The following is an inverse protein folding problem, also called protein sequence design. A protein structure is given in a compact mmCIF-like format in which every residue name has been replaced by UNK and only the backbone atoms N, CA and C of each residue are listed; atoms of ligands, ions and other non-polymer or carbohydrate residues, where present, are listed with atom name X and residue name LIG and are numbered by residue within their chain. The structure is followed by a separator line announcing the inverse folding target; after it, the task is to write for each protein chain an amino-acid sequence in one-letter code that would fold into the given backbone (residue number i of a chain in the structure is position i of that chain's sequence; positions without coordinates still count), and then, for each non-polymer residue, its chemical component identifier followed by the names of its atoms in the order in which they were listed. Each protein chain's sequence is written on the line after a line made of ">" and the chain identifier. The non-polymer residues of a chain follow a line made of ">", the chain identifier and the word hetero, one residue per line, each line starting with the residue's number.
data_IF_814571855266
#
_entry.id   IF_814571855266
#
_cell.length_a   1.000
_cell.length_b   1.000
_cell.length_c   1.000
_cell.angle_alpha   90.00
_cell.angle_beta   90.00
_cell.angle_gamma   90.00
#
_symmetry.space_group_name_H-M   'P 1'
#
loop_
_entity.id
_entity.type
_entity.pdbx_description
1 polymer ?
#
# COMPACT_ATOMS: atom_id res chain seq x y z
N UNK A 1 26.46 -38.57 7.35
CA UNK A 1 25.87 -37.20 7.34
C UNK A 1 24.78 -37.70 8.34
N UNK A 2 25.14 -36.79 9.13
CA UNK A 2 24.39 -36.61 10.27
C UNK A 2 23.15 -35.84 9.78
N UNK A 3 22.22 -36.52 11.16
CA UNK A 3 20.80 -35.87 11.03
C UNK A 3 20.67 -34.22 11.01
N UNK A 4 21.93 -33.79 11.61
CA UNK A 4 21.79 -31.94 11.80
C UNK A 4 22.35 -31.59 10.13
N UNK A 5 23.55 -32.13 9.35
CA UNK A 5 23.59 -31.71 8.25
C UNK A 5 22.21 -31.90 7.22
N UNK A 6 21.82 -32.71 7.19
CA UNK A 6 20.51 -32.94 6.46
C UNK A 6 19.59 -31.93 7.02
N UNK A 7 19.41 -31.05 7.74
CA UNK A 7 18.39 -30.46 8.55
C UNK A 7 18.88 -29.14 8.25
N UNK A 8 19.94 -28.48 7.98
CA UNK A 8 20.54 -27.43 7.46
C UNK A 8 20.52 -27.32 6.01
N UNK A 9 21.00 -28.45 4.94
CA UNK A 9 21.00 -28.92 3.73
C UNK A 9 19.44 -28.60 3.08
N UNK A 10 18.48 -28.78 4.12
CA UNK A 10 17.09 -28.59 3.70
C UNK A 10 17.04 -27.40 3.63
N UNK A 11 17.46 -26.35 4.57
CA UNK A 11 16.99 -25.01 5.31
C UNK A 11 17.88 -23.93 4.16
N UNK A 12 19.26 -24.97 3.85
CA UNK A 12 19.84 -24.09 2.52
C UNK A 12 18.98 -24.17 1.26
N UNK A 13 18.52 -25.38 0.94
CA UNK A 13 17.39 -25.30 -0.38
C UNK A 13 16.69 -24.17 -0.62
N UNK A 14 16.14 -23.29 0.35
CA UNK A 14 15.72 -22.09 0.55
C UNK A 14 15.88 -20.84 -0.32
N UNK A 15 17.56 -20.84 -0.47
CA UNK A 15 18.69 -19.80 -1.23
C UNK A 15 18.13 -19.90 -2.79
N UNK A 16 18.47 -19.34 -3.02
CA UNK A 16 18.19 -19.32 -5.01
C UNK A 16 19.35 -20.68 -5.72
N UNK A 17 18.78 -20.89 -6.49
CA UNK A 17 19.67 -21.91 -6.84
C UNK A 17 21.65 -21.24 -7.63
N UNK A 18 21.21 -20.66 -7.92
CA UNK A 18 22.86 -20.17 -8.16
C UNK A 18 23.69 -19.92 -6.99
N UNK A 19 22.48 -19.24 -6.07
CA UNK A 19 23.90 -18.87 -4.64
C UNK A 19 24.02 -20.32 -4.37
N UNK A 20 22.96 -21.25 -4.43
CA UNK A 20 23.70 -22.36 -3.36
C UNK A 20 24.58 -23.21 -4.27
N UNK A 21 24.78 -22.98 -5.91
CA UNK A 21 25.66 -23.87 -6.65
C UNK A 21 27.68 -23.08 -6.01
N UNK A 22 27.16 -22.04 -5.84
CA UNK A 22 28.74 -21.44 -5.09
C UNK A 22 29.12 -21.32 -4.27
N UNK A 23 27.57 -21.33 -2.82
CA UNK A 23 28.35 -20.89 -1.93
C UNK A 23 27.38 -22.12 -0.17
N UNK A 24 26.77 -23.08 -0.51
CA UNK A 24 26.23 -24.14 -0.21
C UNK A 24 27.23 -24.94 0.99
N UNK A 25 28.25 -25.41 0.71
CA UNK A 25 29.06 -26.39 1.23
C UNK A 25 29.97 -24.87 2.07
N UNK A 26 30.12 -24.33 1.70
CA UNK A 26 30.91 -23.30 2.74
C UNK A 26 30.24 -22.80 3.75
N UNK A 27 28.58 -22.31 3.67
CA UNK A 27 27.60 -21.71 4.24
C UNK A 27 27.38 -23.40 5.25
N UNK A 28 27.17 -24.52 4.58
CA UNK A 28 27.08 -25.51 5.42
C UNK A 28 28.40 -26.02 6.62
N UNK A 29 29.22 -25.59 6.04
CA UNK A 29 30.53 -25.80 7.04
C UNK A 29 30.89 -24.71 8.23
N UNK A 30 30.44 -23.79 8.08
CA UNK A 30 30.43 -22.73 8.96
C UNK A 30 29.67 -22.84 9.82
N UNK A 31 28.08 -23.26 9.86
CA UNK A 31 27.05 -23.86 10.41
C UNK A 31 26.92 -25.01 11.24
N UNK A 32 27.51 -25.98 10.69
CA UNK A 32 28.42 -27.47 11.39
C UNK A 32 29.69 -26.70 12.46
N UNK A 33 30.57 -26.36 11.90
CA UNK A 33 31.71 -25.54 13.01
C UNK A 33 30.86 -24.82 14.23
N UNK A 34 30.27 -24.50 13.83
CA UNK A 34 29.19 -23.62 14.92
C UNK A 34 28.27 -24.18 15.92
N UNK A 35 27.88 -25.58 15.38
CA UNK A 35 27.32 -26.30 16.18
C UNK A 35 27.18 -27.32 17.34
N UNK A 36 27.02 -27.48 18.45
CA UNK A 36 27.32 -27.85 19.42
C UNK A 36 27.38 -29.48 19.19
N UNK A 37 28.96 -30.46 19.84
CA UNK A 37 28.71 -31.35 19.61
C UNK A 37 27.77 -32.79 19.34
N UNK A 38 26.55 -32.55 20.17
CA UNK A 38 25.53 -33.92 20.86
C UNK A 38 24.15 -33.19 19.66
N UNK A 39 24.31 -31.84 19.39
CA UNK A 39 23.08 -31.42 18.46
C UNK A 39 22.73 -31.73 17.44
N UNK A 40 21.77 -32.63 17.52
CA UNK A 40 20.66 -33.06 16.48
C UNK A 40 19.82 -32.17 15.66
N UNK A 41 19.54 -31.12 15.90
CA UNK A 41 18.45 -29.98 15.46
C UNK A 41 19.05 -28.76 15.23
N UNK A 42 18.53 -28.19 14.45
CA UNK A 42 19.19 -26.56 14.51
C UNK A 42 18.17 -25.80 15.61
N UNK A 43 19.38 -24.87 16.15
CA UNK A 43 18.47 -24.28 16.95
C UNK A 43 17.63 -22.83 15.96
N UNK A 44 16.27 -22.47 16.79
CA UNK A 44 15.18 -21.73 16.29
C UNK A 44 15.52 -21.10 15.93
N UNK A 45 16.75 -19.99 16.27
CA UNK A 45 17.46 -18.93 15.91
C UNK A 45 18.22 -18.79 14.66
N UNK A 46 19.13 -19.91 14.45
CA UNK A 46 19.72 -20.63 13.45
C UNK A 46 18.65 -20.85 12.58
N UNK A 47 17.63 -21.52 12.76
CA UNK A 47 16.27 -21.51 11.59
C UNK A 47 15.94 -20.54 10.94
N UNK A 48 15.78 -19.23 11.88
CA UNK A 48 15.14 -17.52 11.47
C UNK A 48 16.15 -17.14 10.43
N UNK A 49 17.14 -17.07 11.53
CA UNK A 49 18.47 -16.14 10.44
C UNK A 49 18.47 -16.97 9.25
N UNK A 50 18.63 -17.92 9.13
CA UNK A 50 18.98 -18.56 7.64
C UNK A 50 17.77 -18.34 6.56
N UNK A 51 16.16 -18.33 6.74
CA UNK A 51 15.01 -18.10 6.29
C UNK A 51 15.38 -16.59 6.32
N UNK A 52 15.15 -15.96 7.13
CA UNK A 52 15.39 -14.79 6.94
C UNK A 52 16.51 -14.08 5.91
N UNK A 53 18.10 -14.89 5.68
CA UNK A 53 18.78 -14.40 4.61
C UNK A 53 18.35 -15.07 3.65
N UNK A 54 17.96 -16.10 3.18
CA UNK A 54 17.38 -16.33 1.75
C UNK A 54 16.15 -16.10 1.62
N UNK A 55 15.62 -15.44 2.31
CA UNK A 55 13.91 -14.80 2.06
C UNK A 55 14.97 -12.84 1.80
N UNK A 56 16.06 -12.43 2.06
CA UNK A 56 16.23 -11.14 1.85
C UNK A 56 16.80 -11.40 0.61
N UNK A 57 18.02 -12.26 -0.14
CA UNK A 57 18.51 -12.90 -1.09
C UNK A 57 17.46 -12.87 -2.49
N UNK A 58 16.62 -13.43 -1.84
CA UNK A 58 15.42 -13.79 -3.34
C UNK A 58 14.37 -12.61 -3.33
N UNK A 59 14.37 -11.77 -2.10
CA UNK A 59 13.83 -10.54 -2.47
C UNK A 59 14.56 -9.44 -3.10
N UNK A 60 16.31 -9.31 -2.87
CA UNK A 60 17.00 -8.82 -3.24
C UNK A 60 17.19 -8.96 -4.68
N UNK A 61 17.27 -10.04 -5.27
CA UNK A 61 17.00 -10.82 -6.98
C UNK A 61 15.96 -10.25 -7.62
N UNK A 62 14.71 -10.40 -6.62
CA UNK A 62 13.18 -9.92 -7.56
C UNK A 62 13.22 -8.59 -7.44
N UNK A 63 14.00 -8.04 -6.97
CA UNK A 63 14.42 -6.28 -7.25
C UNK A 63 15.07 -5.82 -8.18
N UNK A 64 16.18 -7.07 -8.28
CA UNK A 64 17.00 -6.05 -8.94
C UNK A 64 17.09 -6.29 -10.38
N UNK A 65 16.55 -7.04 -11.24
CA UNK A 65 15.73 -7.50 -12.07
C UNK A 65 14.94 -6.80 -12.55
N UNK A 66 14.46 -6.09 -14.24
CA UNK A 66 14.03 -5.63 -14.65
C UNK A 66 12.10 -6.10 -14.20
N UNK A 67 12.31 -6.75 -14.02
CA UNK A 67 10.78 -7.66 -13.15
C UNK A 67 10.58 -6.64 -12.12
N UNK A 68 12.06 -6.64 -11.27
CA UNK A 68 11.75 -6.30 -9.88
C UNK A 68 11.70 -4.18 -10.04
N UNK A 69 12.30 -3.99 -10.93
CA UNK A 69 11.78 -2.12 -11.00
C UNK A 69 10.70 -2.33 -11.38
N UNK A 70 9.86 -2.90 -11.95
CA UNK A 70 8.21 -3.02 -12.10
C UNK A 70 7.47 -3.18 -11.47
N UNK A 71 7.71 -3.89 -9.99
CA UNK A 71 7.93 -4.39 -8.92
C UNK A 71 7.80 -3.08 -8.02
N UNK A 72 9.13 -1.85 -7.76
CA UNK A 72 8.94 -1.33 -6.83
C UNK A 72 8.26 -0.18 -7.63
N UNK A 73 8.27 0.07 -9.06
CA UNK A 73 7.15 1.09 -9.45
C UNK A 73 5.54 1.07 -9.15
N UNK A 74 5.17 -0.26 -9.18
CA UNK A 74 4.34 -0.76 -8.85
C UNK A 74 3.75 -0.59 -7.34
N UNK A 75 5.09 -0.62 -6.42
CA UNK A 75 4.73 -0.64 -4.65
C UNK A 75 4.49 0.86 -4.64
N UNK A 76 5.82 1.62 -5.36
CA UNK A 76 5.64 3.37 -5.22
C UNK A 76 4.44 4.21 -5.43
N UNK A 77 3.28 3.24 -6.53
CA UNK A 77 2.00 3.99 -7.46
C UNK A 77 1.26 3.53 -5.99
N UNK A 78 1.30 1.78 -5.84
CA UNK A 78 0.20 1.19 -4.83
C UNK A 78 0.43 2.25 -3.52
N UNK A 79 1.86 2.57 -3.08
CA UNK A 79 1.64 3.09 -1.62
C UNK A 79 0.96 4.34 -1.68
N UNK A 80 0.95 5.28 -2.40
CA UNK A 80 0.41 6.77 -2.97
C UNK A 80 -0.81 6.58 -3.06
N UNK A 81 -1.40 5.54 -3.82
CA UNK A 81 -2.90 5.47 -4.04
C UNK A 81 -3.73 4.58 -2.45
N UNK A 82 -2.85 3.45 -2.22
CA UNK A 82 -3.77 3.37 -1.09
C UNK A 82 -3.70 3.94 0.46
N UNK A 83 -2.72 5.35 0.25
CA UNK A 83 -2.71 6.34 1.28
C UNK A 83 -3.99 7.59 0.93
N UNK A 84 -3.83 7.62 -0.45
CA UNK A 84 -5.24 8.23 -1.12
C UNK A 84 -6.42 7.39 -0.61
N UNK A 85 -6.49 6.64 -0.99
CA UNK A 85 -7.75 5.41 -0.74
C UNK A 85 -8.22 5.29 0.81
N UNK A 86 -7.02 5.54 1.79
CA UNK A 86 -7.40 5.41 3.46
C UNK A 86 -7.19 6.83 3.40
N UNK A 87 -7.22 8.10 3.09
CA UNK A 87 -7.83 9.27 3.30
C UNK A 87 -9.19 9.36 2.72
N UNK A 88 -9.61 9.21 1.54
CA UNK A 88 -10.95 9.25 1.38
C UNK A 88 -12.06 8.46 2.55
N UNK A 89 -11.66 7.34 2.71
CA UNK A 89 -12.53 6.67 3.61
C UNK A 89 -13.17 7.61 4.32
N UNK A 90 -12.51 8.09 5.85
CA UNK A 90 -12.57 9.44 6.59
C UNK A 90 -13.27 10.67 6.26
N UNK A 91 -12.54 10.88 4.99
CA UNK A 91 -13.53 12.25 4.14
C UNK A 91 -14.25 11.95 3.52
N UNK A 92 -15.17 10.87 3.21
CA UNK A 92 -16.36 10.68 2.79
C UNK A 92 -17.26 10.70 3.94
N UNK A 93 -16.77 10.11 5.24
CA UNK A 93 -17.86 9.84 6.66
C UNK A 93 -18.10 11.20 7.25
N UNK A 94 -17.03 11.74 7.39
CA UNK A 94 -17.29 13.73 7.50
C UNK A 94 -17.80 14.41 6.48
N UNK A 95 -17.82 14.11 5.52
CA UNK A 95 -18.74 15.15 4.38
C UNK A 95 -20.14 14.52 4.76
N UNK A 96 -20.50 12.93 4.68
CA UNK A 96 -21.54 12.53 5.23
C UNK A 96 -22.20 13.61 6.51
N UNK A 97 -21.28 13.89 7.51
CA UNK A 97 -21.66 13.65 8.83
C UNK A 97 -21.82 15.10 8.87
N UNK A 98 -21.36 16.49 7.70
CA UNK A 98 -21.82 17.81 7.86
C UNK A 98 -22.98 17.82 6.94
N UNK A 99 -23.44 17.14 5.47
CA UNK A 99 -24.77 17.14 5.19
C UNK A 99 -25.76 17.12 6.02
N UNK A 100 -25.56 15.36 7.01
CA UNK A 100 -26.69 15.42 7.82
C UNK A 100 -26.87 16.43 8.92
N UNK A 101 -25.87 16.85 9.56
CA UNK A 101 -25.66 18.62 10.26
C UNK A 101 -26.24 19.30 9.69
N UNK A 102 -26.16 19.62 8.66
CA UNK A 102 -26.84 20.80 8.14
C UNK A 102 -28.47 20.49 7.41
N UNK A 103 -29.00 19.03 7.35
CA UNK A 103 -30.04 18.97 7.18
C UNK A 103 -30.85 18.80 8.79
N UNK A 104 -30.26 18.96 9.66
CA UNK A 104 -30.85 19.19 11.23
C UNK A 104 -30.97 20.19 11.19
N UNK A 105 -29.77 21.07 10.75
CA UNK A 105 -29.80 22.73 10.78
C UNK A 105 -30.65 23.57 10.45
N UNK A 106 -31.16 22.57 9.25
CA UNK A 106 -32.44 23.59 8.31
C UNK A 106 -33.51 23.05 7.88
N UNK A 107 -34.23 22.40 8.28
CA UNK A 107 -35.43 21.24 8.67
C UNK A 107 -36.26 21.42 7.43
N UNK A 108 -35.71 22.85 6.38
CA UNK A 108 -36.78 22.90 5.64
C UNK A 108 -36.18 22.83 3.63
N UNK A 109 -34.86 22.14 3.95
CA UNK A 109 -33.89 21.86 3.11
C UNK A 109 -33.56 20.00 3.49
N UNK A 110 -34.62 19.04 2.65
CA UNK A 110 -34.19 17.76 2.65
C UNK A 110 -33.30 17.35 1.79
N UNK A 111 -31.75 17.32 2.03
CA UNK A 111 -30.78 16.78 1.05
C UNK A 111 -30.95 14.98 1.34
N UNK A 112 -31.09 14.38 2.17
CA UNK A 112 -31.52 13.03 2.32
C UNK A 112 -32.87 12.79 2.67
N UNK A 113 -33.73 11.35 2.41
CA UNK A 113 -34.29 10.60 2.33
C UNK A 113 -34.86 9.85 3.53
N UNK A 114 -33.16 9.37 4.45
CA UNK A 114 -33.54 9.01 5.50
C UNK A 114 -33.54 9.78 6.63
N UNK A 115 -33.94 9.20 8.20
CA UNK A 115 -34.44 10.31 9.06
C UNK A 115 -32.97 10.17 9.57
N UNK A 116 -32.28 11.62 9.63
CA UNK A 116 -30.99 12.11 10.33
C UNK A 116 -30.71 11.09 11.83
N UNK A 117 -30.05 10.21 11.88
CA UNK A 117 -29.55 9.89 13.09
C UNK A 117 -28.87 11.36 13.93
N UNK A 118 -29.63 11.35 15.10
CA UNK A 118 -28.84 12.83 15.75
C UNK A 118 -27.48 13.16 15.82
N UNK A 119 -27.01 13.50 15.15
CA UNK A 119 -25.43 14.02 14.63
C UNK A 119 -25.30 15.15 14.93
N UNK A 120 -24.73 15.54 16.03
CA UNK A 120 -24.01 16.50 16.82
C UNK A 120 -22.86 17.03 16.31
N UNK A 121 -22.34 18.33 16.64
CA UNK A 121 -21.15 18.66 16.29
C UNK A 121 -19.83 18.00 17.02
N UNK A 122 -20.08 17.31 17.68
CA UNK A 122 -18.54 16.25 18.18
C UNK A 122 -18.43 14.95 17.56
N UNK A 123 -19.53 14.80 16.72
CA UNK A 123 -19.62 13.40 15.75
C UNK A 123 -18.80 13.92 13.98
N UNK A 124 -18.94 15.19 13.39
CA UNK A 124 -18.24 15.94 12.62
C UNK A 124 -16.68 16.01 13.44
N UNK A 125 -16.59 16.55 14.64
CA UNK A 125 -14.84 16.87 14.84
C UNK A 125 -14.45 15.35 15.17
N UNK A 126 -15.03 14.28 15.18
CA UNK A 126 -14.79 13.03 15.39
C UNK A 126 -13.65 12.65 14.15
N UNK A 127 -14.92 13.09 13.32
CA UNK A 127 -14.17 12.36 12.09
C UNK A 127 -13.30 12.96 11.30
N UNK A 128 -13.33 14.26 11.69
CA UNK A 128 -12.30 15.49 11.19
C UNK A 128 -11.05 15.24 11.32
N UNK A 129 -10.82 14.69 13.26
CA UNK A 129 -9.73 14.36 13.94
C UNK A 129 -9.27 13.16 13.00
N UNK A 130 -10.08 12.16 12.47
CA UNK A 130 -9.45 11.24 11.70
C UNK A 130 -8.97 11.47 10.55
N UNK A 131 -9.75 12.52 9.42
CA UNK A 131 -8.95 12.76 8.28
C UNK A 131 -7.80 13.48 8.42
N UNK A 132 -7.23 14.10 9.61
CA UNK A 132 -5.97 14.75 9.68
C UNK A 132 -4.46 13.79 9.21
N UNK A 133 -4.58 12.59 10.14
CA UNK A 133 -3.27 11.87 10.28
C UNK A 133 -3.17 11.26 8.64
N UNK A 134 -4.16 10.56 8.06
CA UNK A 134 -4.39 10.30 6.43
C UNK A 134 -3.98 11.53 5.71
N UNK A 135 -4.22 12.76 5.87
CA UNK A 135 -3.90 14.12 5.14
C UNK A 135 -2.07 14.08 5.15
N UNK A 136 -1.85 14.18 6.00
CA UNK A 136 -0.14 14.34 6.78
C UNK A 136 0.53 13.13 5.74
N UNK A 137 0.02 11.88 6.04
CA UNK A 137 0.44 10.73 5.63
C UNK A 137 0.50 10.90 3.86
N UNK A 138 -0.56 11.36 2.89
CA UNK A 138 -0.71 11.54 2.04
C UNK A 138 0.19 12.91 1.79
N UNK A 139 0.37 13.98 2.22
CA UNK A 139 1.11 15.01 1.99
C UNK A 139 2.93 14.60 2.07
N UNK A 140 3.02 14.11 3.06
CA UNK A 140 4.42 13.53 3.23
C UNK A 140 4.42 12.36 2.23
N UNK A 141 4.09 11.43 1.66
CA UNK A 141 4.34 10.62 0.42
C UNK A 141 4.15 11.41 -1.25
N UNK A 142 3.51 12.74 -1.36
CA UNK A 142 3.44 13.50 -2.13
C UNK A 142 4.60 14.42 -2.40
N UNK A 143 5.19 14.47 -1.12
CA UNK A 143 6.62 15.70 -1.09
C UNK A 143 7.76 14.71 -1.33
N UNK A 144 7.68 13.03 -1.30
CA UNK A 144 8.87 12.72 -1.74
C UNK A 144 9.34 12.13 -0.43
N UNK A 145 8.78 12.65 0.69
CA UNK A 145 9.42 12.57 2.63
C UNK A 145 9.23 10.93 3.03
N UNK A 146 9.41 10.06 2.04
CA UNK A 146 8.28 8.69 2.00
C UNK A 146 9.48 7.88 3.81
N UNK A 147 10.17 8.44 4.49
CA UNK A 147 10.81 7.74 5.70
C UNK A 147 9.67 8.34 6.93
N UNK A 148 9.44 9.78 6.73
CA UNK A 148 8.36 10.34 7.30
C UNK A 148 6.70 9.83 7.36
N UNK A 149 6.56 9.24 5.86
CA UNK A 149 5.13 9.07 5.74
C UNK A 149 4.94 7.77 6.43
N UNK A 150 5.90 6.64 6.40
CA UNK A 150 5.88 5.44 6.72
C UNK A 150 6.34 5.85 8.24
N UNK A 151 6.46 6.85 8.89
CA UNK A 151 7.03 6.45 10.41
C UNK A 151 5.42 6.76 10.97
N UNK A 152 5.01 8.11 10.19
CA UNK A 152 3.47 8.74 10.53
C UNK A 152 2.32 7.54 10.35
N UNK A 153 2.67 7.04 9.05
CA UNK A 153 1.84 5.82 8.92
C UNK A 153 1.51 4.60 10.13
N UNK A 154 2.75 4.26 10.54
CA UNK A 154 3.30 3.10 11.44
C UNK A 154 2.67 3.98 13.03
N UNK A 155 3.18 4.63 13.02
CA UNK A 155 2.32 5.59 14.43
C UNK A 155 0.75 5.55 14.05
N UNK A 156 0.17 6.23 13.61
CA UNK A 156 -1.45 5.94 13.09
C UNK A 156 -1.88 4.69 13.35
N UNK A 157 -0.94 3.31 12.63
CA UNK A 157 -1.57 2.11 13.00
C UNK A 157 -1.71 1.83 13.89
N UNK A 158 -0.32 1.94 14.91
CA UNK A 158 -0.45 1.95 16.62
C UNK A 158 -1.61 2.44 17.10
N UNK A 159 -1.93 4.02 16.87
CA UNK A 159 -3.09 4.58 17.36
C UNK A 159 -4.39 4.39 17.20
N UNK A 160 -4.49 3.80 15.90
CA UNK A 160 -5.85 3.14 15.42
C UNK A 160 -6.28 1.74 16.23
N UNK A 161 -5.44 0.94 16.26
CA UNK A 161 -5.29 0.15 16.85
C UNK A 161 -5.76 0.23 18.59
N UNK A 162 -4.88 1.16 19.21
CA UNK A 162 -4.95 1.65 20.80
C UNK A 162 -6.68 2.23 20.38
N UNK A 163 -7.47 2.94 19.31
CA UNK A 163 -8.22 3.62 19.48
C UNK A 163 -9.43 2.23 19.40
N UNK A 164 -9.22 1.57 18.68
CA UNK A 164 -10.36 0.60 18.60
C UNK A 164 -10.55 -0.24 19.59
N UNK A 165 -9.24 -0.87 19.90
CA UNK A 165 -9.27 -1.56 21.45
C UNK A 165 -10.22 -1.21 22.13
N UNK A 166 -9.76 0.28 22.68
CA UNK A 166 -10.12 1.39 24.02
C UNK A 166 -11.64 2.00 23.67
N UNK A 167 -11.63 1.99 22.79
CA UNK A 167 -13.42 2.55 22.27
C UNK A 167 -14.43 1.50 22.83
N UNK A 168 -13.82 -0.13 22.73
CA UNK A 168 -14.87 -1.06 22.61
C UNK A 168 -15.04 -1.42 24.30
N UNK A 169 -13.59 -0.97 24.97
CA UNK A 169 -13.90 -1.09 26.09
C UNK A 169 -14.90 -0.08 26.83
N UNK A 170 -14.93 1.29 26.64
CA UNK A 170 -16.09 1.90 27.23
C UNK A 170 -17.25 1.92 27.34
N UNK A 171 -17.73 1.34 26.37
CA UNK A 171 -19.28 1.18 26.03
C UNK A 171 -20.13 -0.16 26.81
N UNK A 172 -19.20 -0.92 27.73
CA UNK A 172 -20.06 -2.06 28.54
C UNK A 172 -19.70 -1.53 29.34
N UNK A 173 -21.16 -0.44 30.84
CA UNK A 173 -20.76 -0.76 31.77
C UNK A 173 -21.36 -2.05 32.63
N UNK A 174 -20.27 -2.48 33.22
CA UNK A 174 -20.30 -4.14 34.36
C UNK A 174 -20.08 -5.32 33.50
N UNK A 175 -19.68 -5.32 32.56
CA UNK A 175 -19.16 -6.91 32.05
C UNK A 175 -17.81 -6.37 31.34
N UNK A 176 -16.69 -7.07 32.70
CA UNK A 176 -15.15 -6.90 32.11
C UNK A 176 -15.27 -8.42 30.84
N UNK A 177 -15.81 -7.75 30.45
CA UNK A 177 -15.77 -8.59 28.83
C UNK A 177 -13.96 -8.90 28.43
N UNK A 178 -13.52 -10.43 28.89
CA UNK A 178 -12.15 -10.55 28.32
C UNK A 178 -12.05 -10.29 27.21
N UNK A 179 -11.15 -9.77 26.48
CA UNK A 179 -11.20 -9.50 25.14
C UNK A 179 -10.78 -11.22 24.51
N UNK A 180 -12.06 -12.02 23.94
CA UNK A 180 -12.11 -12.57 23.49
C UNK A 180 -11.16 -12.97 22.03
N UNK A 181 -10.76 -13.97 22.18
CA UNK A 181 -9.61 -14.52 20.55
C UNK A 181 -10.74 -14.10 19.30
N UNK A 182 -11.90 -13.99 19.58
CA UNK A 182 -12.92 -12.85 18.87
C UNK A 182 -12.95 -11.42 18.11
N UNK A 183 -12.50 -10.75 19.09
CA UNK A 183 -11.96 -9.34 19.32
C UNK A 183 -11.17 -8.90 18.21
N UNK A 184 -10.02 -9.64 18.06
CA UNK A 184 -9.13 -9.71 17.08
C UNK A 184 -9.22 -10.04 15.95
N UNK A 185 -10.13 -10.90 15.91
CA UNK A 185 -10.42 -11.67 14.24
C UNK A 185 -11.48 -10.17 13.75
N UNK A 186 -12.00 -9.65 14.53
CA UNK A 186 -12.83 -8.74 14.02
C UNK A 186 -12.48 -7.21 13.09
N UNK A 187 -10.88 -6.98 14.64
CA UNK A 187 -9.94 -6.02 14.75
C UNK A 187 -8.92 -6.23 12.96
N UNK A 188 -8.18 -7.46 13.08
CA UNK A 188 -7.77 -7.63 12.01
C UNK A 188 -7.79 -6.97 10.40
N UNK A 189 -9.82 -7.12 10.24
CA UNK A 189 -10.26 -6.86 9.34
C UNK A 189 -9.68 -5.13 8.84
N UNK A 190 -10.18 -4.87 9.98
CA UNK A 190 -9.96 -3.16 10.22
C UNK A 190 -8.82 -2.05 9.66
N UNK A 191 -7.14 -3.03 10.36
CA UNK A 191 -5.91 -2.34 10.86
C UNK A 191 -5.41 -3.25 8.95
N UNK A 192 -5.95 -3.91 8.45
CA UNK A 192 -5.25 -4.76 7.44
C UNK A 192 -4.76 -3.67 6.26
N UNK A 193 -5.98 -3.12 6.18
CA UNK A 193 -5.42 -1.64 4.79
C UNK A 193 -4.12 -0.80 5.32
N UNK A 194 -4.44 -0.72 6.57
CA UNK A 194 -3.78 0.41 6.81
C UNK A 194 -2.41 0.29 7.22
N UNK A 195 -1.82 -1.21 7.70
CA UNK A 195 -0.99 -2.28 7.94
C UNK A 195 -0.26 -2.16 6.82
N UNK A 196 -0.72 -2.51 5.95
CA UNK A 196 -0.66 -2.63 4.47
C UNK A 196 -0.33 -1.50 4.02
N UNK A 197 -0.92 -0.57 3.81
CA UNK A 197 -0.03 0.99 3.29
C UNK A 197 1.16 1.49 3.66
N UNK A 198 1.17 1.30 5.18
CA UNK A 198 2.51 1.50 5.94
C UNK A 198 3.66 0.58 5.66
N UNK A 199 3.04 -0.65 5.39
CA UNK A 199 4.23 -1.64 4.86
C UNK A 199 4.85 -1.14 3.13
N UNK A 200 3.92 -0.87 2.31
CA UNK A 200 3.79 -0.28 1.00
C UNK A 200 4.74 1.11 1.11
N UNK A 201 4.41 1.99 2.04
CA UNK A 201 5.28 3.38 2.52
C UNK A 201 6.42 2.49 2.99
N UNK A 202 6.86 1.83 3.52
CA UNK A 202 8.45 1.69 3.91
C UNK A 202 9.32 1.00 2.61
N UNK A 203 8.70 -0.32 2.08
CA UNK A 203 8.94 -0.78 0.86
C UNK A 203 9.21 0.19 -0.34
N UNK A 204 8.15 1.52 -0.60
CA UNK A 204 8.56 1.92 -1.66
C UNK A 204 10.25 2.89 -1.80
N UNK A 205 10.78 2.79 -2.79
CA UNK A 205 11.95 3.46 -2.65
C UNK A 205 11.74 5.28 -3.11
N UNK A 206 10.53 5.30 -3.49
CA UNK A 206 10.14 6.85 -4.00
C UNK A 206 8.60 7.05 -4.11
N UNK A 207 7.74 6.97 -3.25
CA UNK A 207 6.27 7.06 -3.03
C UNK A 207 6.18 8.57 -3.17
N UNK A 208 5.94 9.01 -4.82
CA UNK A 208 5.15 10.27 -5.13
C UNK A 208 4.35 10.37 -6.48
N UNK A 209 4.20 11.21 -6.85
CA UNK A 209 3.64 11.45 -7.77
C UNK A 209 4.16 11.52 -9.29
N UNK A 210 5.38 11.83 -9.43
CA UNK A 210 6.67 11.78 -10.20
C UNK A 210 6.09 10.52 -11.98
N UNK A 211 5.68 9.57 -11.55
CA UNK A 211 5.73 8.31 -12.50
C UNK A 211 4.38 9.13 -12.76
N UNK A 212 3.06 9.60 -12.15
CA UNK A 212 1.65 10.21 -12.72
C UNK A 212 1.50 11.58 -13.31
N UNK A 213 2.30 12.43 -12.66
CA UNK A 213 2.05 13.66 -13.04
C UNK A 213 0.58 14.05 -11.79
N UNK A 214 1.14 15.06 -11.23
CA UNK A 214 0.58 16.35 -9.77
C UNK A 214 -0.66 16.43 -10.13
N UNK A 215 -1.05 17.34 -11.65
CA UNK A 215 -1.78 17.44 -12.00
C UNK A 215 -3.13 16.68 -12.16
N UNK A 216 -2.86 15.32 -12.77
CA UNK A 216 -3.52 14.49 -13.26
C UNK A 216 -3.98 13.78 -12.16
N UNK A 217 -2.98 13.54 -10.82
CA UNK A 217 -3.55 12.69 -10.06
C UNK A 217 -4.44 13.64 -9.03
N UNK A 218 -4.38 15.16 -8.98
CA UNK A 218 -5.46 16.12 -8.28
C UNK A 218 -6.49 15.98 -9.04
N UNK A 219 -6.89 16.23 -10.62
CA UNK A 219 -7.87 16.07 -11.14
C UNK A 219 -8.91 14.54 -11.00
N UNK A 220 -8.08 13.22 -10.89
CA UNK A 220 -8.63 12.26 -10.46
C UNK A 220 -9.36 12.20 -8.70
N UNK A 221 -7.85 13.11 -8.09
CA UNK A 221 -9.04 12.92 -6.66
C UNK A 221 -9.64 13.59 -6.60
N UNK A 222 -10.06 14.89 -7.29
CA UNK A 222 -11.33 15.75 -7.48
C UNK A 222 -12.37 15.42 -7.97
N UNK A 223 -12.56 14.73 -8.74
CA UNK A 223 -13.23 14.04 -9.56
C UNK A 223 -14.50 13.39 -8.83
N UNK A 224 -12.98 12.18 -8.08
CA UNK A 224 -13.70 11.07 -6.91
C UNK A 224 -14.03 11.72 -6.00
N UNK A 225 -13.54 13.26 -5.29
CA UNK A 225 -14.69 14.04 -4.39
C UNK A 225 -16.03 14.33 -4.74
N UNK A 226 -15.59 14.77 -5.80
CA UNK A 226 -16.93 15.29 -6.47
C UNK A 226 -18.06 13.90 -7.15
N UNK A 227 -17.96 13.09 -7.48
CA UNK A 227 -18.75 12.00 -7.48
C UNK A 227 -18.83 10.89 -5.98
N UNK A 228 -18.34 11.19 -4.96
CA UNK A 228 -18.78 10.43 -3.38
C UNK A 228 -20.42 11.80 -3.03
N UNK A 229 -19.80 13.23 -3.61
CA UNK A 229 -21.15 14.15 -3.43
C UNK A 229 -22.38 13.69 -3.84
N UNK A 230 -22.13 13.57 -5.25
CA UNK A 230 -22.97 13.35 -5.89
C UNK A 230 -23.83 11.93 -5.55
N UNK A 231 -23.13 11.31 -5.28
CA UNK A 231 -23.94 9.77 -4.85
C UNK A 231 -24.33 9.64 -3.64
N UNK A 232 -24.31 10.70 -2.69
CA UNK A 232 -25.41 11.36 -1.66
C UNK A 232 -26.39 12.23 -2.23
N UNK A 233 -25.66 13.00 -3.10
CA UNK A 233 -27.50 13.26 -3.66
C UNK A 233 -28.18 12.72 -4.48
N UNK A 234 -28.21 11.21 -4.43
CA UNK A 234 -28.97 10.46 -5.37
C UNK A 234 -28.97 10.24 -6.73
N UNK A 235 -27.74 10.44 -7.28
CA UNK A 235 -27.63 9.84 -8.18
C UNK A 235 -27.28 8.59 -8.83
N UNK A 236 -27.70 7.45 -9.42
CA UNK A 236 -27.82 6.41 -9.28
C UNK A 236 -26.53 5.52 -9.13
N UNK A 237 -26.05 4.68 -9.10
CA UNK A 237 -25.01 4.21 -8.76
C UNK A 237 -23.91 3.26 -10.06
N UNK A 238 -25.27 3.22 -11.27
CA UNK A 238 -25.04 3.03 -12.77
C UNK A 238 -23.87 3.08 -13.05
N UNK A 239 -23.64 4.11 -13.26
CA UNK A 239 -22.19 5.06 -14.10
C UNK A 239 -21.29 5.07 -13.20
N UNK A 240 -21.15 4.60 -12.10
CA UNK A 240 -19.64 4.43 -11.42
C UNK A 240 -19.09 2.81 -11.33
N UNK A 241 -20.01 2.01 -11.64
CA UNK A 241 -20.19 0.59 -11.55
C UNK A 241 -19.56 0.13 -12.55
N UNK A 242 -20.09 0.83 -14.26
CA UNK A 242 -19.74 1.39 -15.47
C UNK A 242 -18.17 1.71 -15.29
N UNK A 243 -17.77 3.25 -14.89
CA UNK A 243 -16.12 3.53 -14.63
C UNK A 243 -15.70 2.78 -14.23
N UNK A 244 -15.38 1.93 -12.34
CA UNK A 244 -15.15 0.76 -12.01
C UNK A 244 -14.72 -0.66 -12.91
N UNK A 245 -15.53 -0.63 -14.02
CA UNK A 245 -15.64 -2.07 -14.54
C UNK A 245 -14.82 -2.02 -15.71
N UNK A 246 -14.57 -0.54 -16.54
CA UNK A 246 -13.44 -0.41 -17.76
C UNK A 246 -12.35 0.12 -16.89
N UNK A 247 -12.58 0.26 -15.82
CA UNK A 247 -10.79 0.74 -15.48
C UNK A 247 -10.46 -0.93 -15.20
N UNK A 248 -10.99 -1.61 -14.07
CA UNK A 248 -10.95 -3.00 -14.01
C UNK A 248 -10.06 -3.72 -14.93
N UNK A 249 -10.67 -3.59 -16.36
CA UNK A 249 -10.66 -3.94 -17.28
C UNK A 249 -9.07 -3.55 -18.10
N UNK A 250 -9.13 -2.39 -17.93
CA UNK A 250 -7.98 -1.94 -18.49
C UNK A 250 -7.09 -2.09 -17.91
N UNK A 251 -7.01 -1.76 -16.14
CA UNK A 251 -6.11 -2.50 -15.58
C UNK A 251 -5.75 -3.98 -15.60
N UNK A 252 -6.52 -5.42 -16.12
CA UNK A 252 -5.82 -6.16 -16.58
C UNK A 252 -5.31 -6.24 -17.54
N UNK A 253 -5.79 -5.30 -18.86
CA UNK A 253 -5.33 -5.54 -20.03
C UNK A 253 -3.18 -5.38 -19.55
N UNK A 254 -2.94 -4.73 -18.68
CA UNK A 254 -1.55 -4.14 -18.41
C UNK A 254 -0.62 -4.92 -17.44
N UNK A 255 0.48 -4.86 -18.11
CA UNK A 255 1.47 -5.89 -17.14
C UNK A 255 1.62 -5.50 -15.47
N UNK A 256 1.74 -3.83 -15.49
CA UNK A 256 1.83 -3.36 -14.19
C UNK A 256 0.64 -3.25 -13.51
N UNK A 257 -0.18 -3.02 -14.31
CA UNK A 257 -1.99 -3.52 -13.82
C UNK A 257 -1.95 -4.44 -12.73
N UNK A 258 -2.24 -5.92 -13.58
CA UNK A 258 -1.99 -7.15 -12.79
C UNK A 258 -1.08 -7.09 -11.62
N UNK A 259 0.10 -6.54 -11.53
CA UNK A 259 0.63 -6.45 -10.20
C UNK A 259 0.10 -5.33 -9.44
N UNK A 260 -0.22 -4.67 -9.73
CA UNK A 260 -1.07 -3.40 -8.68
C UNK A 260 -2.31 -4.00 -8.22
N UNK A 261 -3.10 -4.90 -9.21
CA UNK A 261 -4.40 -5.47 -8.82
C UNK A 261 -4.02 -6.66 -7.77
N UNK A 262 -2.76 -7.14 -8.18
CA UNK A 262 -2.64 -8.52 -6.83
C UNK A 262 -2.47 -7.98 -5.38
N UNK A 263 -1.18 -6.68 -5.69
CA UNK A 263 -0.96 -6.10 -4.46
C UNK A 263 -2.08 -5.34 -3.61
N UNK A 264 -3.32 -4.63 -4.62
CA UNK A 264 -4.19 -4.13 -3.86
C UNK A 264 -5.77 -5.22 -3.55
N UNK A 265 -5.71 -5.98 -3.70
CA UNK A 265 -6.11 -7.52 -3.25
C UNK A 265 -6.71 -7.53 -2.00
N UNK A 266 -6.42 -7.13 -1.61
CA UNK A 266 -6.56 -7.83 0.25
C UNK A 266 -7.22 -6.61 0.48
N UNK A 267 -7.02 -5.49 0.18
CA UNK A 267 -7.74 -4.28 0.53
C UNK A 267 -9.07 -4.08 -0.21
N UNK A 268 -9.42 -4.45 -1.74
CA UNK A 268 -10.66 -4.57 -2.46
C UNK A 268 -11.11 -5.41 -1.67
N UNK A 269 -10.65 -6.82 -1.18
CA UNK A 269 -11.79 -7.98 -1.01
C UNK A 269 -11.96 -7.44 0.37
N UNK A 270 -11.67 -7.23 1.22
CA UNK A 270 -12.30 -6.51 2.70
C UNK A 270 -13.43 -5.63 2.44
N UNK A 271 -13.03 -4.46 1.41
CA UNK A 271 -14.46 -3.87 1.36
C UNK A 271 -15.40 -4.20 0.76
N UNK A 272 -15.00 -5.55 -0.24
CA UNK A 272 -15.94 -6.00 -0.76
C UNK A 272 -16.62 -7.10 0.10
N UNK A 273 -16.31 -8.03 1.15
CA UNK A 273 -16.18 -8.48 1.82
C UNK A 273 -17.62 -7.81 3.38
N UNK A 274 -17.40 -6.76 3.19
CA UNK A 274 -18.36 -5.43 4.74
C UNK A 274 -19.70 -5.94 3.71
N UNK A 275 -19.96 -5.99 2.72
CA UNK A 275 -21.22 -5.96 2.67
C UNK A 275 -22.00 -4.33 2.39
N UNK A 276 -20.93 -3.22 2.23
CA UNK A 276 -21.00 -2.03 2.38
C UNK A 276 -21.33 -1.95 0.90
N UNK A 277 -22.61 -1.80 0.31
CA UNK A 277 -22.16 -1.94 -1.27
C UNK A 277 -22.18 -0.24 -1.53
N UNK A 278 -22.21 0.24 -0.95
CA UNK A 278 -21.83 1.88 -1.22
C UNK A 278 -20.26 1.93 -1.23
N UNK A 279 -19.16 1.52 -0.09
CA UNK A 279 -17.86 1.50 -0.15
C UNK A 279 -17.41 1.07 -1.53
N UNK A 280 -18.07 -0.07 -2.33
CA UNK A 280 -17.89 -0.75 -3.39
C UNK A 280 -17.21 -0.20 -4.34
N UNK A 281 -17.63 1.40 -3.87
CA UNK A 281 -17.37 2.94 -5.00
C UNK A 281 -15.97 3.10 -4.83
N UNK A 282 -15.43 3.07 -3.57
CA UNK A 282 -13.37 3.68 -3.12
C UNK A 282 -13.02 2.01 -4.22
N UNK A 283 -13.12 1.03 -3.87
CA UNK A 283 -12.44 -0.33 -4.50
C UNK A 283 -12.68 0.23 -5.91
N UNK A 284 -13.79 0.46 -6.63
CA UNK A 284 -14.01 0.45 -7.67
C UNK A 284 -13.28 1.91 -8.51
N UNK A 285 -13.36 2.65 -7.72
CA UNK A 285 -12.21 3.88 -8.27
C UNK A 285 -10.77 3.96 -7.24
N UNK A 286 -10.66 2.58 -6.73
CA UNK A 286 -8.85 2.89 -6.52
C UNK A 286 -8.54 1.89 -8.04
N UNK A 287 -9.63 0.89 -8.25
CA UNK A 287 -8.90 0.72 -9.29
C UNK A 287 -9.21 1.31 -11.04
N UNK A 288 -10.40 2.22 -10.89
CA UNK A 288 -9.91 3.45 -11.77
C UNK A 288 -8.66 4.44 -11.54
N UNK A 289 -8.16 4.81 -10.43
CA UNK A 289 -6.97 5.23 -10.31
C UNK A 289 -5.53 4.65 -10.54
N UNK A 290 -5.46 3.07 -10.46
CA UNK A 290 -4.60 2.13 -10.89
C UNK A 290 -5.25 2.10 -12.67
N UNK A 291 -6.00 1.88 -13.39
CA UNK A 291 -5.90 1.33 -14.36
C UNK A 291 -5.78 3.17 -15.32
N UNK A 292 -5.98 4.14 -14.55
CA UNK A 292 -5.61 5.31 -15.20
C UNK A 292 -3.96 5.71 -15.16
N UNK A 293 -3.28 5.35 -13.99
CA UNK A 293 -2.06 5.33 -14.02
C UNK A 293 -1.33 4.13 -14.84
N UNK A 294 -1.99 3.83 -15.60
CA UNK A 294 -1.59 2.20 -16.53
C UNK A 294 -1.23 2.59 -17.73
N UNK A 295 -2.50 2.62 -17.97
CA UNK A 295 -2.77 4.01 -18.88
C UNK A 295 -1.71 4.75 -19.73
N UNK A 296 -1.31 5.78 -18.56
CA UNK A 296 -0.20 6.27 -18.71
C UNK A 296 1.25 6.18 -18.57
N UNK A 297 1.34 4.81 -18.21
CA UNK A 297 2.47 4.33 -18.54
C UNK A 297 2.74 3.68 -19.51
N UNK A 298 1.94 3.50 -20.41
CA UNK A 298 2.11 2.75 -21.85
C UNK A 298 2.27 4.00 -22.73
N UNK A 299 1.68 5.04 -22.22
CA UNK A 299 1.87 6.22 -23.66
C UNK A 299 2.94 7.36 -22.42
N UNK A 300 3.44 6.45 -21.93
CA UNK A 300 4.93 8.37 -21.70
C UNK A 300 5.57 7.60 -22.68
N UNK A 301 6.44 9.15 -24.10
CA UNK A 301 7.54 8.50 -24.70
C UNK A 301 8.50 7.95 -23.94
N UNK A 302 9.27 6.98 -24.28
CA UNK A 302 10.89 6.55 -23.48
C UNK A 302 11.53 7.81 -23.23
N UNK A 303 11.78 7.75 -22.15
CA UNK A 303 12.40 9.20 -21.60
C UNK A 303 13.55 9.20 -21.94
N UNK A 304 13.79 10.05 -22.93
CA UNK A 304 15.15 10.79 -23.38
C UNK A 304 16.11 10.72 -22.83
N UNK A 305 16.82 9.74 -22.04
CA UNK A 305 17.90 9.84 -20.97
C UNK A 305 18.99 11.50 -21.31
N UNK A 306 18.34 12.01 -20.35
CA UNK A 306 19.38 12.92 -20.48
C UNK A 306 20.38 12.67 -20.03
N UNK A 307 21.75 12.42 -20.83
CA UNK A 307 22.80 11.84 -20.70
C UNK A 307 23.23 11.07 -21.34
N UNK A 308 23.54 10.88 -22.71
CA UNK A 308 24.14 9.89 -23.80
C UNK A 308 24.56 11.55 -24.86
N UNK A 309 25.08 12.89 -24.28
CA UNK A 309 25.54 13.64 -24.57
C UNK A 309 26.81 12.98 -25.44
N UNK A 310 27.00 12.79 -26.58
CA UNK A 310 28.19 12.76 -27.11
C UNK A 310 28.83 14.40 -27.35
N UNK A 311 29.97 14.31 -27.36
CA UNK A 311 30.24 15.59 -28.16
C UNK A 311 30.98 16.61 -27.00
N UNK A 312 32.03 16.33 -26.19
CA UNK A 312 33.07 16.98 -26.21
C UNK A 312 34.43 16.49 -26.55
N UNK A 313 34.28 16.04 -27.78
CA UNK A 313 35.65 16.97 -28.51
C UNK A 313 36.82 17.10 -27.58
N UNK A 314 37.89 16.65 -27.72
CA UNK A 314 39.49 16.66 -27.44
C UNK A 314 40.42 16.26 -28.71
N UNK A 315 41.14 17.38 -28.81
CA UNK A 315 41.58 17.49 -30.17
C UNK A 315 42.79 16.28 -30.85
N UNK A 316 42.57 15.92 -31.90
CA UNK A 316 43.66 15.20 -32.18
C UNK A 316 44.41 15.84 -33.26
N UNK A 317 45.63 16.96 -32.57
CA UNK A 317 46.44 17.62 -33.10
C UNK A 317 47.55 17.02 -33.79
N UNK A 318 47.44 16.79 -35.13
CA UNK A 318 47.89 16.39 -36.03
C UNK A 318 49.23 17.61 -36.52
N UNK A 319 50.31 17.14 -36.37
CA UNK A 319 51.39 18.49 -36.31
C UNK A 319 52.94 17.68 -36.33
N UNK A 320 52.68 16.74 -37.54
CA UNK A 320 54.39 16.73 -37.77
C UNK A 320 55.62 16.09 -37.20
N UNK A 321 56.26 15.25 -37.62
CA UNK A 321 57.67 15.06 -38.11
C UNK A 321 58.25 15.21 -39.17
N UNK A 322 59.40 16.13 -39.15
CA UNK A 322 60.24 16.52 -40.25
C UNK A 322 61.88 17.18 -39.71
N UNK A 323 62.60 16.04 -40.22
CA UNK A 323 64.17 16.52 -40.69
C UNK A 323 64.75 16.59 -39.12
#
# INVERSE_FOLDING_TARGET
>A
MTSLEQHYRRLLAWYPKEHRAEHADEMLAVLLAGSAADQRRPAVRETVDLARGALAIRLRRALVGESGRLWLAAFNIAALIGSIVLLLNPLHRTLVAIIDLVDALLPGVRWTVMPPEPVGIAFVLRYLALVLPYALIVVLAWLGRKKAAAVCAWVWVVMDAWYETTARFRFAPGALSYLGAGDLWDAAPRLLPVVLVAAMLTLAPSPGPAPLGTRRLLVWTSAFVATLVLQKMHFAPLPLMIVAAIVVVLAVRSRTGRRVLVVMSPLVIREFVSGIWLESIVVALAMAILGAALWLTRFAPPAVLPGTGGGSRRPEEDASPAA
#
